data_IF_454299498540
#
_entry.id   IF_454299498540
#
_cell.length_a   1.000
_cell.length_b   1.000
_cell.length_c   1.000
_cell.angle_alpha   90.00
_cell.angle_beta   90.00
_cell.angle_gamma   90.00
#
_symmetry.space_group_name_H-M   'P 1'
#
loop_
_entity.id
_entity.type
_entity.pdbx_description
1 polymer ?
#
# COMPACT_ATOMS: atom_id res chain seq x y z
N UNK A 1 -23.76 12.14 -7.37
CA UNK A 1 -22.70 10.95 -7.12
C UNK A 1 -22.33 11.16 -8.67
N UNK A 2 -20.80 10.80 -8.55
CA UNK A 2 -20.04 11.01 -10.01
C UNK A 2 -20.20 9.44 -10.60
N UNK A 3 -20.82 8.75 -10.42
CA UNK A 3 -20.85 7.13 -10.77
C UNK A 3 -19.71 6.59 -10.54
N UNK A 4 -19.37 6.81 -9.48
CA UNK A 4 -17.97 5.81 -9.09
C UNK A 4 -18.47 4.36 -8.29
N UNK A 5 -17.47 3.52 -8.82
CA UNK A 5 -17.70 2.30 -8.32
C UNK A 5 -16.95 1.58 -7.37
N UNK A 6 -15.40 2.21 -7.12
CA UNK A 6 -14.71 1.95 -6.21
C UNK A 6 -14.58 3.60 -5.27
N UNK A 7 -13.26 3.58 -3.65
CA UNK A 7 -13.46 4.24 -3.02
C UNK A 7 -11.78 3.81 -2.66
N UNK A 8 -11.45 4.83 -2.32
CA UNK A 8 -10.31 4.85 -1.26
C UNK A 8 -10.56 5.58 0.17
N UNK A 9 -10.36 4.58 1.34
CA UNK A 9 -9.97 5.83 2.39
C UNK A 9 -9.10 5.59 3.31
N UNK A 10 -9.02 6.21 4.32
CA UNK A 10 -8.40 5.91 5.39
C UNK A 10 -9.06 5.56 6.63
N UNK A 11 -8.22 4.67 7.63
CA UNK A 11 -9.07 4.36 9.32
C UNK A 11 -8.72 5.91 9.74
N UNK A 12 -8.34 6.47 10.16
CA UNK A 12 -7.86 7.87 10.51
C UNK A 12 -7.41 8.72 10.17
N UNK A 13 -6.82 10.26 10.47
CA UNK A 13 -5.67 11.00 9.34
C UNK A 13 -4.31 10.33 9.14
N UNK A 14 -4.04 10.71 7.64
CA UNK A 14 -3.05 9.85 7.04
C UNK A 14 -1.37 10.63 7.54
N UNK A 15 -1.64 11.70 8.33
CA UNK A 15 -0.62 11.82 9.15
C UNK A 15 -0.30 11.89 10.33
N UNK A 16 -0.62 11.31 10.85
CA UNK A 16 -0.40 10.95 12.53
C UNK A 16 -1.02 9.63 12.83
N UNK A 17 -0.89 9.40 14.16
CA UNK A 17 -1.76 8.20 14.55
C UNK A 17 -2.30 8.27 15.25
N UNK A 18 -3.16 9.27 15.69
CA UNK A 18 -4.90 9.28 15.88
C UNK A 18 -5.95 7.98 15.21
N UNK A 19 -6.22 7.25 15.97
CA UNK A 19 -7.05 6.38 15.62
C UNK A 19 -8.39 6.56 16.73
N UNK A 20 -9.85 6.85 16.34
CA UNK A 20 -10.94 6.48 16.75
C UNK A 20 -10.85 5.07 16.69
N UNK A 21 -12.05 4.75 18.48
CA UNK A 21 -12.22 3.04 18.45
C UNK A 21 -12.88 2.56 17.29
N UNK A 22 -12.57 1.37 16.62
CA UNK A 22 -13.33 0.86 15.53
C UNK A 22 -15.22 1.29 15.80
N UNK A 23 -15.63 0.67 16.81
CA UNK A 23 -16.83 0.74 17.21
C UNK A 23 -17.86 1.95 17.30
N UNK A 24 -17.06 3.23 17.55
CA UNK A 24 -17.09 4.47 16.68
C UNK A 24 -17.13 5.20 15.12
N UNK A 25 -16.93 3.88 14.51
CA UNK A 25 -16.64 4.26 12.87
C UNK A 25 -18.63 3.99 12.57
N UNK A 26 -19.18 4.38 12.32
CA UNK A 26 -20.26 3.94 11.64
C UNK A 26 -20.25 2.53 10.38
N UNK A 27 -19.91 1.57 10.69
CA UNK A 27 -19.47 0.64 9.69
C UNK A 27 -20.96 0.31 9.04
N UNK A 28 -21.62 -0.26 10.21
CA UNK A 28 -22.92 -1.13 9.86
C UNK A 28 -23.75 -0.15 8.51
N UNK A 29 -23.92 1.53 9.20
CA UNK A 29 -24.19 1.97 8.33
C UNK A 29 -23.55 2.44 6.54
N UNK A 30 -22.76 2.15 6.97
CA UNK A 30 -21.80 2.47 5.52
C UNK A 30 -22.38 1.56 4.87
N UNK A 31 -22.35 -0.07 5.20
CA UNK A 31 -22.54 -1.07 4.41
C UNK A 31 -23.52 -1.05 3.95
N UNK A 32 -25.00 -0.85 4.75
CA UNK A 32 -26.27 -0.37 4.74
C UNK A 32 -26.59 0.30 2.82
N UNK A 33 -25.97 1.69 3.28
CA UNK A 33 -25.70 2.71 2.44
C UNK A 33 -25.26 2.19 0.99
N UNK A 34 -23.70 1.18 1.74
CA UNK A 34 -23.57 0.69 0.11
C UNK A 34 -24.38 -0.22 -0.49
N UNK A 35 -24.87 -1.44 0.20
CA UNK A 35 -25.62 -2.62 -0.20
C UNK A 35 -27.01 -1.87 -0.90
N UNK A 36 -27.24 -0.55 -0.32
CA UNK A 36 -28.64 0.00 -1.16
C UNK A 36 -28.26 0.61 -2.65
N UNK A 37 -26.82 1.00 -2.60
CA UNK A 37 -26.69 1.43 -3.91
C UNK A 37 -25.82 0.41 -4.98
N UNK A 38 -25.73 -0.74 -4.51
CA UNK A 38 -25.08 -1.91 -5.31
C UNK A 38 -23.28 -1.58 -5.16
N UNK A 39 -23.02 -1.20 -4.06
CA UNK A 39 -21.73 -1.12 -3.86
C UNK A 39 -21.12 -1.93 -3.00
N UNK A 40 -20.05 -2.68 -3.66
CA UNK A 40 -19.34 -3.62 -3.03
C UNK A 40 -18.79 -3.01 -1.98
N UNK A 41 -18.09 -4.03 -0.35
CA UNK A 41 -17.23 -3.52 0.27
C UNK A 41 -15.52 -4.20 -0.40
N UNK A 42 -15.71 -4.69 -0.98
CA UNK A 42 -14.38 -5.15 -1.78
C UNK A 42 -14.34 -4.58 -2.63
N UNK A 43 -14.74 -3.03 -2.97
CA UNK A 43 -14.22 -2.13 -3.53
C UNK A 43 -13.86 -0.86 -2.98
N UNK A 44 -14.19 -1.30 -1.57
CA UNK A 44 -12.96 0.13 -0.57
C UNK A 44 -11.79 -0.74 -0.42
N UNK A 45 -11.00 0.61 -0.94
CA UNK A 45 -9.39 0.09 -0.44
C UNK A 45 -9.23 1.23 0.62
N UNK A 46 -8.18 0.44 1.39
CA UNK A 46 -7.88 1.46 2.34
C UNK A 46 -6.08 1.69 2.27
N UNK A 47 -6.15 2.81 2.56
CA UNK A 47 -4.22 3.47 2.51
C UNK A 47 -3.53 3.59 4.41
N UNK A 48 -3.16 3.11 4.19
CA UNK A 48 -1.93 2.87 5.61
C UNK A 48 -1.29 4.47 5.39
N UNK A 49 -1.55 5.26 6.30
CA UNK A 49 -0.76 6.44 7.22
C UNK A 49 0.16 6.19 6.67
N UNK A 50 0.69 7.63 6.12
CA UNK A 50 2.50 8.11 5.58
C UNK A 50 3.35 8.14 6.38
N UNK A 51 2.81 8.11 8.12
CA UNK A 51 4.05 7.84 8.84
C UNK A 51 4.50 6.28 9.05
N UNK A 52 4.01 5.57 8.42
CA UNK A 52 4.27 4.08 8.56
C UNK A 52 5.97 3.79 7.49
N UNK A 53 7.34 3.50 8.21
CA UNK A 53 8.59 3.74 7.72
C UNK A 53 9.16 2.18 7.88
N UNK A 54 8.69 1.31 6.90
CA UNK A 54 9.53 0.17 7.12
C UNK A 54 11.04 0.09 6.98
N UNK A 55 11.53 0.78 6.14
CA UNK A 55 13.03 0.71 5.40
C UNK A 55 13.82 1.74 6.47
N UNK A 56 13.80 2.22 7.22
CA UNK A 56 14.78 3.29 8.14
C UNK A 56 15.27 2.31 9.31
N UNK A 57 16.57 2.11 8.57
CA UNK A 57 17.47 1.19 8.90
C UNK A 57 18.41 1.81 10.15
N UNK A 58 18.69 3.38 9.87
CA UNK A 58 19.32 3.82 11.14
C UNK A 58 18.72 4.36 12.09
N UNK A 59 17.57 4.37 12.04
CA UNK A 59 16.27 4.22 13.59
C UNK A 59 15.58 3.63 13.35
N UNK A 60 16.27 2.19 14.01
CA UNK A 60 15.04 0.76 14.14
C UNK A 60 13.85 0.92 14.74
N UNK A 61 14.05 1.97 15.63
CA UNK A 61 12.71 1.92 16.76
C UNK A 61 11.65 2.86 15.36
N UNK A 62 11.63 3.47 14.56
CA UNK A 62 11.07 3.81 13.34
C UNK A 62 10.25 3.16 12.90
N UNK A 63 11.31 2.06 12.53
CA UNK A 63 10.76 1.06 12.16
C UNK A 63 9.97 -0.49 12.17
N UNK A 64 10.16 -0.50 13.94
CA UNK A 64 9.44 -1.08 14.66
C UNK A 64 7.91 -0.85 15.27
N UNK A 65 8.06 0.87 14.94
CA UNK A 65 6.81 1.58 15.17
C UNK A 65 6.03 1.49 14.49
N UNK A 66 6.45 1.44 12.81
CA UNK A 66 6.11 1.63 12.01
C UNK A 66 5.56 -0.40 11.53
N UNK A 67 5.87 -0.65 12.10
CA UNK A 67 5.35 -3.07 11.90
C UNK A 67 4.36 -2.47 12.95
N UNK A 68 4.48 -1.93 14.00
CA UNK A 68 3.41 -1.93 15.44
C UNK A 68 2.30 -1.49 14.39
N UNK A 69 2.26 -0.32 13.95
CA UNK A 69 1.32 0.68 13.51
C UNK A 69 0.22 -0.49 12.33
N UNK A 70 1.28 -0.69 11.24
CA UNK A 70 0.80 -1.41 10.47
C UNK A 70 -0.28 -2.74 10.95
N UNK A 71 0.54 -3.78 11.74
CA UNK A 71 -0.60 -4.76 12.36
C UNK A 71 -2.30 -3.87 13.43
N UNK A 72 -1.40 -2.65 13.71
CA UNK A 72 -3.12 -2.21 14.35
C UNK A 72 -4.13 -1.21 12.76
N UNK A 73 -3.71 -1.02 11.70
CA UNK A 73 -3.98 -0.63 10.49
C UNK A 73 -4.61 -1.84 9.98
N UNK A 74 -4.15 -2.91 9.82
CA UNK A 74 -4.62 -4.43 9.37
C UNK A 74 -5.75 -4.95 10.10
N UNK A 75 -5.83 -4.76 11.47
CA UNK A 75 -6.49 -5.10 11.98
C UNK A 75 -7.71 -4.46 11.71
N UNK A 76 -8.08 -3.26 11.65
CA UNK A 76 -8.86 -2.05 11.55
C UNK A 76 -9.68 -2.32 10.26
N UNK A 77 -8.78 -2.13 9.33
CA UNK A 77 -8.87 -2.67 7.36
C UNK A 77 -9.93 -3.95 7.92
N UNK A 78 -9.80 -5.27 8.81
CA UNK A 78 -10.32 -6.13 8.74
C UNK A 78 -11.29 -5.97 9.51
N UNK A 79 -11.49 -5.26 10.49
CA UNK A 79 -12.55 -5.16 11.10
C UNK A 79 -14.21 -3.97 10.37
N UNK A 80 -13.43 -3.11 9.64
CA UNK A 80 -14.32 -2.65 8.69
C UNK A 80 -15.17 -3.65 7.59
N UNK A 81 -14.37 -4.23 7.36
CA UNK A 81 -14.65 -5.71 6.50
C UNK A 81 -14.07 -5.19 4.78
N UNK A 82 -13.00 -4.23 4.59
CA UNK A 82 -12.45 -4.13 3.59
C UNK A 82 -11.31 -5.40 3.59
N UNK A 83 -10.69 -5.58 2.04
CA UNK A 83 -9.75 -6.20 1.90
C UNK A 83 -8.15 -6.56 1.80
N UNK A 84 -8.19 -4.96 1.07
CA UNK A 84 -6.85 -4.70 0.48
C UNK A 84 -6.52 -3.08 1.25
N UNK A 85 -5.24 -3.31 1.92
CA UNK A 85 -4.41 -2.18 2.46
C UNK A 85 -3.61 -1.63 1.97
N UNK A 86 -3.77 -0.57 1.13
CA UNK A 86 -2.24 0.42 0.25
C UNK A 86 -1.33 0.95 1.41
N UNK A 87 0.17 0.45 1.26
CA UNK A 87 1.51 0.78 1.57
C UNK A 87 2.62 1.39 1.06
N UNK A 88 2.91 2.13 0.86
CA UNK A 88 4.11 2.93 0.80
C UNK A 88 5.37 2.52 0.79
N UNK A 89 6.10 1.60 0.69
CA UNK A 89 7.45 0.58 1.22
C UNK A 89 8.13 0.98 2.51
N UNK A 90 8.39 2.45 2.11
CA UNK A 90 9.35 3.06 3.07
C UNK A 90 10.12 3.83 2.33
N UNK A 91 10.92 4.68 3.20
CA UNK A 91 12.42 5.70 2.60
C UNK A 91 13.61 5.23 3.80
N UNK A 92 14.55 4.65 3.11
CA UNK A 92 15.56 3.88 3.28
C UNK A 92 16.68 5.27 4.36
N UNK A 93 16.42 6.43 4.46
CA UNK A 93 16.65 8.04 5.09
C UNK A 93 18.42 8.15 5.13
N UNK A 94 18.93 7.19 4.06
CA UNK A 94 20.47 7.54 3.42
C UNK A 94 21.56 6.32 3.78
N UNK A 95 20.27 5.07 4.83
CA UNK A 95 20.93 3.81 4.82
C UNK A 95 21.83 3.28 3.24
N UNK A 96 21.03 3.56 2.46
CA UNK A 96 21.11 2.96 0.81
C UNK A 96 19.84 2.08 -0.04
N UNK A 97 19.68 1.92 -0.79
CA UNK A 97 18.40 1.33 -1.24
C UNK A 97 18.12 -0.41 -0.78
N UNK A 98 19.02 -1.16 -1.35
CA UNK A 98 18.84 -2.70 -0.53
C UNK A 98 19.31 -2.46 0.77
N UNK A 99 20.03 -1.94 1.35
CA UNK A 99 19.32 -2.13 3.05
C UNK A 99 18.00 -1.78 3.26
N UNK A 100 17.46 -0.53 2.80
CA UNK A 100 15.87 -0.38 2.85
C UNK A 100 15.32 -1.05 2.15
N UNK A 101 15.27 -2.06 0.88
CA UNK A 101 14.49 -3.40 1.08
C UNK A 101 14.47 -4.16 1.84
N UNK A 102 15.78 -4.35 2.34
CA UNK A 102 16.05 -5.53 3.45
C UNK A 102 15.37 -5.64 4.39
N UNK A 103 14.74 -4.13 5.18
CA UNK A 103 14.30 -3.97 6.19
C UNK A 103 12.89 -3.69 5.88
N UNK A 104 12.33 -3.56 4.70
CA UNK A 104 11.12 -3.75 4.91
C UNK A 104 10.63 -5.00 4.53
N UNK A 105 11.47 -6.01 3.43
CA UNK A 105 11.00 -7.32 3.81
C UNK A 105 10.71 -8.15 5.03
N UNK A 106 12.23 -7.64 6.12
CA UNK A 106 12.15 -8.19 7.33
C UNK A 106 10.92 -7.54 8.10
N UNK A 107 10.48 -6.38 7.97
CA UNK A 107 9.48 -5.80 8.84
C UNK A 107 8.35 -6.14 7.96
N UNK A 108 7.69 -6.66 6.68
CA UNK A 108 6.76 -7.15 6.10
C UNK A 108 6.15 -8.46 6.98
N UNK A 109 7.35 -9.30 6.56
CA UNK A 109 7.38 -11.06 7.44
C UNK A 109 7.29 -10.96 8.60
N UNK A 110 7.75 -9.73 9.28
CA UNK A 110 7.24 -10.03 11.13
C UNK A 110 5.99 -9.54 11.38
N UNK A 111 5.57 -8.61 10.48
CA UNK A 111 3.98 -8.16 10.65
C UNK A 111 3.05 -9.46 10.01
N UNK A 112 3.46 -9.95 8.98
CA UNK A 112 2.43 -10.70 8.06
C UNK A 112 2.75 -12.09 8.86
N UNK A 113 3.50 -12.52 9.29
CA UNK A 113 3.87 -13.64 10.23
C UNK A 113 2.81 -14.10 11.37
N UNK A 114 2.52 -12.80 12.21
CA UNK A 114 2.28 -12.52 13.26
C UNK A 114 0.35 -11.57 13.53
N UNK A 115 0.28 -11.67 11.98
CA UNK A 115 -0.86 -11.42 11.49
C UNK A 115 -1.76 -12.53 11.07
N UNK A 116 -3.39 -12.41 11.55
CA UNK A 116 -5.17 -13.40 11.85
C UNK A 116 -5.79 -12.96 10.52
N UNK A 117 -5.19 -11.88 9.74
CA UNK A 117 -6.34 -10.91 9.08
C UNK A 117 -6.28 -11.48 7.86
N UNK A 118 -7.37 -12.10 7.26
CA UNK A 118 -7.40 -11.98 5.64
C UNK A 118 -6.80 -10.48 4.72
N UNK A 119 -6.48 -9.89 5.48
CA UNK A 119 -6.25 -8.39 4.39
C UNK A 119 -4.81 -8.44 3.16
N UNK A 120 -4.95 -8.39 2.65
CA UNK A 120 -3.76 -7.88 1.61
C UNK A 120 -3.11 -6.63 1.71
N UNK A 121 -2.07 -7.01 2.13
CA UNK A 121 -0.91 -5.32 1.45
C UNK A 121 -0.60 -5.36 -0.15
N UNK A 122 -1.18 -4.20 -0.74
CA UNK A 122 -0.92 -4.09 -1.59
C UNK A 122 0.35 -2.83 -1.49
N UNK A 123 1.44 -3.20 -1.93
CA UNK A 123 2.69 -2.29 -2.15
C UNK A 123 2.89 -1.23 -3.13
N UNK A 124 2.62 0.13 -2.94
CA UNK A 124 2.62 1.15 -4.19
C UNK A 124 3.70 1.32 -4.65
N UNK A 125 3.79 1.62 -6.05
CA UNK A 125 4.60 2.30 -6.57
C UNK A 125 5.35 3.48 -6.21
N UNK A 126 6.04 3.83 -5.87
CA UNK A 126 6.82 5.24 -5.28
C UNK A 126 7.35 6.25 -6.61
N UNK A 127 7.40 7.28 -6.32
CA UNK A 127 7.89 8.15 -7.01
C UNK A 127 9.57 8.66 -7.10
N UNK A 128 10.04 7.51 -6.62
CA UNK A 128 11.48 7.82 -6.32
C UNK A 128 11.93 8.91 -5.69
N UNK A 129 11.37 10.38 -5.03
CA UNK A 129 11.83 11.21 -4.39
C UNK A 129 12.77 10.57 -2.98
N UNK A 130 13.82 11.76 -3.10
CA UNK A 130 14.34 11.22 -1.69
C UNK A 130 15.49 9.98 -1.63
N UNK A 131 14.82 9.75 -0.67
CA UNK A 131 15.08 8.42 -0.29
C UNK A 131 13.82 7.01 -0.34
N UNK A 132 12.96 7.02 -1.05
CA UNK A 132 11.74 6.26 -1.23
C UNK A 132 12.82 5.02 -2.01
N UNK A 133 11.93 4.12 -1.34
CA UNK A 133 11.92 1.89 -1.91
C UNK A 133 11.18 1.89 -2.56
N UNK A 134 10.88 1.38 -3.91
CA UNK A 134 9.52 0.64 -4.65
C UNK A 134 9.51 1.52 -5.60
N UNK A 135 10.25 2.39 -6.41
CA UNK A 135 10.36 3.09 -7.29
C UNK A 135 10.25 2.63 -8.61
N UNK A 136 11.30 1.36 -8.51
CA UNK A 136 11.23 0.52 -9.75
C UNK A 136 10.44 -0.29 -9.07
N UNK A 137 9.99 -1.18 -10.66
CA UNK A 137 9.29 -2.66 -10.48
C UNK A 137 10.35 -3.94 -10.08
N UNK A 138 11.46 -3.58 -10.64
CA UNK A 138 12.85 -4.70 -10.06
C UNK A 138 12.64 -4.61 -8.72
N UNK A 139 12.63 -3.17 -8.11
CA UNK A 139 12.91 -3.63 -6.72
C UNK A 139 11.23 -3.74 -5.91
N UNK A 140 10.37 -3.72 -6.40
CA UNK A 140 9.31 -3.96 -6.03
C UNK A 140 8.90 -5.50 -6.01
N UNK A 141 9.35 -6.01 -7.24
CA UNK A 141 9.65 -7.53 -7.44
C UNK A 141 10.84 -8.14 -6.13
N UNK A 142 11.89 -7.32 -5.77
CA UNK A 142 12.92 -7.79 -5.12
C UNK A 142 12.06 -7.92 -3.58
N UNK A 143 11.29 -7.04 -3.26
CA UNK A 143 10.55 -6.92 -1.53
C UNK A 143 9.41 -8.35 -1.84
N UNK A 144 8.79 -8.43 -2.95
CA UNK A 144 8.42 -9.97 -3.25
C UNK A 144 8.81 -10.84 -2.94
N UNK A 145 9.98 -11.04 -3.74
CA UNK A 145 10.61 -12.68 -3.68
C UNK A 145 10.86 -12.83 -2.29
N UNK A 146 11.13 -11.60 -1.05
CA UNK A 146 11.92 -12.04 0.05
C UNK A 146 10.39 -12.05 1.03
N UNK A 147 9.03 -11.99 0.50
CA UNK A 147 8.04 -12.13 1.02
C UNK A 147 7.77 -13.88 1.04
N UNK A 148 7.58 -14.28 2.68
CA UNK A 148 7.22 -16.03 3.17
C UNK A 148 5.82 -15.67 2.54
N UNK A 149 4.88 -14.91 3.13
CA UNK A 149 3.12 -14.55 2.62
C UNK A 149 2.85 -14.29 1.75
N UNK A 150 3.11 -14.55 0.70
CA UNK A 150 3.29 -13.67 -0.79
C UNK A 150 1.52 -14.00 -1.36
N UNK A 151 0.94 -14.64 -0.79
CA UNK A 151 -0.47 -14.45 -1.47
C UNK A 151 -1.34 -13.52 -0.29
N UNK A 152 -0.52 -13.07 0.75
CA UNK A 152 -1.00 -11.54 1.27
C UNK A 152 -0.55 -10.07 0.45
N UNK A 153 0.53 -10.14 -0.12
CA UNK A 153 1.09 -9.34 -0.72
C UNK A 153 0.87 -9.37 -2.19
N UNK A 154 0.76 -7.90 -2.94
CA UNK A 154 0.75 -7.60 -4.40
C UNK A 154 0.87 -6.03 -4.52
N UNK A 155 0.30 -5.27 -5.58
CA UNK A 155 0.80 -4.22 -5.56
C UNK A 155 -0.01 -3.47 -5.88
N UNK A 156 -0.25 -1.82 -5.71
CA UNK A 156 -1.19 -0.66 -5.74
C UNK A 156 0.00 0.22 -7.13
N UNK A 157 -0.45 0.35 -8.14
CA UNK A 157 0.18 1.19 -9.66
C UNK A 157 -0.71 2.56 -9.60
N UNK A 158 0.50 3.39 -9.08
CA UNK A 158 0.46 5.24 -9.29
C UNK A 158 0.62 5.80 -10.47
N UNK A 159 -0.45 6.31 -10.81
CA UNK A 159 -0.21 6.68 -12.16
C UNK A 159 0.98 8.08 -12.23
N UNK A 160 0.80 8.41 -11.75
CA UNK A 160 1.51 10.54 -10.91
C UNK A 160 2.91 9.50 -10.26
N UNK A 161 3.15 8.46 -9.54
CA UNK A 161 4.55 8.11 -9.24
C UNK A 161 5.42 7.54 -10.14
N UNK A 162 4.83 6.62 -11.09
CA UNK A 162 5.53 5.95 -11.96
C UNK A 162 5.85 6.75 -12.98
N UNK A 163 5.40 7.60 -13.38
CA UNK A 163 5.40 8.80 -14.17
C UNK A 163 6.46 9.69 -13.83
N UNK A 164 6.42 9.94 -12.34
CA UNK A 164 7.80 11.04 -11.67
C UNK A 164 9.03 10.26 -11.45
N UNK A 165 8.72 8.59 -11.67
CA UNK A 165 9.51 7.69 -11.57
C UNK A 165 10.35 7.24 -13.32
N UNK A 166 9.91 8.20 -14.16
CA UNK A 166 10.52 7.69 -15.32
C UNK A 166 9.66 6.89 -16.53
N UNK A 167 8.60 6.02 -15.62
CA UNK A 167 7.80 5.14 -16.94
C UNK A 167 6.68 6.61 -17.55
N UNK A 168 7.19 6.08 -18.96
CA UNK A 168 6.67 6.57 -19.95
C UNK A 168 4.86 6.78 -19.61
N UNK A 169 4.12 7.13 -19.27
CA UNK A 169 2.48 6.59 -19.01
C UNK A 169 1.54 7.42 -20.30
N UNK A 170 2.33 7.76 -21.26
CA UNK A 170 1.34 8.34 -22.78
C UNK A 170 1.89 6.94 -23.45
N UNK A 171 2.71 6.11 -23.32
CA UNK A 171 2.57 4.68 -23.58
C UNK A 171 1.96 3.30 -22.66
N UNK A 172 1.21 3.71 -22.24
CA UNK A 172 0.84 2.87 -21.58
C UNK A 172 0.29 1.45 -21.42
N UNK A 173 -0.01 0.88 -22.83
CA UNK A 173 0.11 -0.75 -22.49
C UNK A 173 1.68 -0.73 -22.69
N UNK A 174 2.70 -0.38 -23.10
CA UNK A 174 4.27 -0.90 -22.76
C UNK A 174 4.44 -1.05 -21.14
N UNK A 175 4.25 -0.27 -20.20
CA UNK A 175 4.17 -0.15 -19.25
C UNK A 175 3.63 -1.05 -18.25
N UNK A 176 2.19 -1.21 -18.59
CA UNK A 176 1.46 -2.52 -18.26
C UNK A 176 2.31 -4.04 -18.73
N UNK A 177 3.07 -4.19 -19.79
CA UNK A 177 3.93 -5.29 -20.48
C UNK A 177 4.71 -5.31 -19.93
N UNK A 178 5.31 -4.06 -19.20
CA UNK A 178 6.50 -4.12 -18.30
C UNK A 178 6.32 -4.81 -17.09
N UNK A 179 5.46 -4.22 -16.56
CA UNK A 179 4.24 -4.86 -15.19
C UNK A 179 4.57 -6.08 -15.01
N UNK A 180 3.56 -6.31 -15.89
CA UNK A 180 3.64 -7.84 -16.03
C UNK A 180 4.64 -8.66 -16.32
N UNK A 181 5.45 -8.71 -17.00
CA UNK A 181 6.80 -8.91 -17.16
C UNK A 181 7.44 -9.26 -16.05
N UNK A 182 7.52 -8.27 -15.54
CA UNK A 182 8.33 -8.22 -13.93
C UNK A 182 7.61 -8.46 -12.24
N UNK A 183 6.04 -8.30 -12.49
CA UNK A 183 5.35 -8.41 -11.12
C UNK A 183 4.14 -9.20 -11.53
N UNK A 184 4.04 -9.41 -12.35
CA UNK A 184 2.78 -10.32 -12.33
C UNK A 184 1.53 -9.64 -12.94
N UNK A 185 0.07 -9.42 -13.64
CA UNK A 185 -0.51 -8.47 -13.50
C UNK A 185 -1.91 -9.01 -12.77
N UNK A 186 -1.72 -10.12 -12.44
CA UNK A 186 -2.56 -10.92 -11.47
C UNK A 186 -2.40 -10.45 -9.64
N UNK A 187 -1.30 -10.16 -9.55
CA UNK A 187 -0.87 -9.40 -8.22
C UNK A 187 -1.03 -8.17 -8.53
N UNK A 188 -1.83 -7.48 -9.43
CA UNK A 188 -1.98 -5.97 -8.96
C UNK A 188 -3.50 -5.75 -8.78
N UNK A 189 -3.39 -5.09 -7.19
CA UNK A 189 -4.65 -5.62 -6.31
C UNK A 189 -5.31 -4.12 -6.82
N UNK A 190 -4.84 -2.97 -7.02
CA UNK A 190 -5.38 -2.11 -7.29
C UNK A 190 -4.66 -0.63 -8.12
N UNK A 191 -5.17 0.56 -8.65
CA UNK A 191 -4.48 1.49 -8.76
C UNK A 191 -4.97 3.00 -8.50
N UNK A 192 -4.17 3.67 -8.31
CA UNK A 192 -4.45 5.04 -7.87
C UNK A 192 -3.99 5.89 -9.65
N UNK A 193 -5.26 6.16 -9.98
CA UNK A 193 -5.03 7.19 -11.22
C UNK A 193 -5.23 8.71 -10.91
N UNK A 194 -3.81 8.76 -10.72
CA UNK A 194 -3.65 10.65 -10.94
C UNK A 194 -3.02 11.24 -11.75
N UNK A 195 -2.81 12.42 -11.36
CA UNK A 195 -2.47 13.43 -12.77
C UNK A 195 -0.91 13.70 -11.62
N UNK A 196 -0.05 14.15 -13.07
CA UNK A 196 1.78 14.69 -12.06
C UNK A 196 1.42 16.35 -12.32
N UNK A 197 1.84 16.86 -11.49
CA UNK A 197 2.31 18.47 -11.67
C UNK A 197 3.63 18.36 -12.19
N UNK A 198 4.32 17.21 -12.47
CA UNK A 198 5.70 17.60 -13.29
C UNK A 198 5.40 17.15 -14.79
N UNK A 199 6.51 17.84 -15.90
CA UNK A 199 5.73 17.88 -17.51
C UNK A 199 6.49 16.36 -17.59
#
# INVERSE_FOLDING_TARGET
SYGANACMIYTGPPSNTRRVDVSKLKIEEAKDYMAEHNFSIDRVIVHAPYIINLANALKPETAQFGQDFLKTELERVSQIGAKTLVLHPGSHVGAGIDVGIEWIINGLNEVLDHDDTEVKIALETMAGKGNECGFTFEQLAKIYEGIHKKSRVGYCMDTCHIWDAGYDITHFDEVLDKFDSILGLENLLCMHINDSKNP
#
